data_IF_796909552769
#
_entry.id   IF_796909552769
#
_cell.length_a   1.000
_cell.length_b   1.000
_cell.length_c   1.000
_cell.angle_alpha   90.00
_cell.angle_beta   90.00
_cell.angle_gamma   90.00
#
_symmetry.space_group_name_H-M   'P 1'
#
loop_
_entity.id
_entity.type
_entity.pdbx_description
1 polymer ?
#
# COMPACT_ATOMS: atom_id res chain seq x y z
N UNK A 1 -42.16 30.20 33.75
CA UNK A 1 -41.89 29.51 32.10
C UNK A 1 -40.65 29.82 31.84
N UNK A 2 -40.32 31.47 31.75
CA UNK A 2 -38.78 31.57 31.42
C UNK A 2 -37.76 31.07 31.71
N UNK A 3 -37.53 30.54 33.13
CA UNK A 3 -36.28 29.86 33.84
C UNK A 3 -36.42 28.30 33.10
N UNK A 4 -37.46 27.39 33.12
CA UNK A 4 -37.25 26.22 32.57
C UNK A 4 -36.92 26.10 30.64
N UNK A 5 -37.21 27.10 30.20
CA UNK A 5 -36.60 27.21 28.94
C UNK A 5 -35.25 27.78 28.83
N UNK A 6 -34.63 28.40 29.75
CA UNK A 6 -32.90 28.37 30.06
C UNK A 6 -32.50 27.45 30.20
N UNK A 7 -32.76 26.56 31.19
CA UNK A 7 -32.38 25.07 31.60
C UNK A 7 -32.61 23.98 30.55
N UNK A 8 -33.53 23.67 30.07
CA UNK A 8 -33.60 22.70 28.73
C UNK A 8 -32.95 23.17 27.79
N UNK A 9 -32.37 24.70 27.47
CA UNK A 9 -31.69 24.98 26.05
C UNK A 9 -30.03 24.58 26.67
N UNK A 10 -29.63 25.07 27.71
CA UNK A 10 -28.29 24.53 28.49
C UNK A 10 -27.99 23.36 28.56
N UNK A 11 -28.77 22.43 28.44
CA UNK A 11 -28.81 21.47 28.89
C UNK A 11 -28.70 19.86 27.58
N UNK A 12 -29.45 21.02 26.00
CA UNK A 12 -29.32 20.29 25.24
C UNK A 12 -28.20 20.83 24.24
N UNK A 13 -27.45 21.85 24.66
CA UNK A 13 -26.71 22.65 24.48
C UNK A 13 -24.92 21.68 24.53
N UNK A 14 -25.17 21.31 26.10
CA UNK A 14 -24.01 20.64 26.43
C UNK A 14 -24.16 19.37 26.01
N UNK A 15 -25.39 18.65 25.55
CA UNK A 15 -25.69 17.59 25.37
C UNK A 15 -24.87 17.75 23.42
N UNK A 16 -25.46 18.48 22.98
CA UNK A 16 -24.48 18.60 21.84
C UNK A 16 -23.20 19.02 21.34
N UNK A 17 -22.76 19.43 22.67
CA UNK A 17 -20.81 19.69 22.60
C UNK A 17 -20.68 18.31 23.35
N UNK A 18 -21.05 17.69 24.22
CA UNK A 18 -20.39 16.41 24.44
C UNK A 18 -21.05 15.20 23.68
N UNK A 19 -21.58 15.33 22.48
CA UNK A 19 -22.00 14.36 21.43
C UNK A 19 -20.98 14.52 20.85
N UNK A 20 -20.48 16.16 20.12
CA UNK A 20 -19.28 16.09 19.34
C UNK A 20 -17.82 16.16 19.97
N UNK A 21 -17.65 16.28 21.43
CA UNK A 21 -16.74 15.73 21.89
C UNK A 21 -15.99 14.36 22.19
N UNK A 22 -17.47 13.31 21.70
CA UNK A 22 -17.06 12.47 21.66
C UNK A 22 -16.96 11.61 19.97
N UNK A 23 -17.04 12.24 19.05
CA UNK A 23 -16.96 11.87 17.76
C UNK A 23 -15.75 12.26 17.39
N UNK A 24 -15.60 13.58 18.32
CA UNK A 24 -13.93 13.41 17.66
C UNK A 24 -12.90 13.12 19.31
N UNK A 25 -12.36 11.56 19.11
CA UNK A 25 -11.51 10.86 19.52
C UNK A 25 -9.87 12.18 19.35
N UNK A 26 -9.37 13.02 19.45
CA UNK A 26 -8.50 13.47 19.35
C UNK A 26 -7.32 13.19 19.70
N UNK A 27 -7.31 12.32 20.83
CA UNK A 27 -6.12 10.96 21.37
C UNK A 27 -5.74 10.10 20.48
N UNK A 28 -6.97 8.98 20.04
CA UNK A 28 -6.91 8.70 18.89
C UNK A 28 -6.27 9.06 17.41
N UNK A 29 -7.09 9.59 17.06
CA UNK A 29 -6.38 10.50 15.90
C UNK A 29 -4.39 10.65 15.94
N UNK A 30 -4.17 11.12 17.56
CA UNK A 30 -2.58 11.40 17.70
C UNK A 30 -1.48 10.46 17.78
N UNK A 31 -2.10 9.39 18.24
CA UNK A 31 -1.85 8.23 18.50
C UNK A 31 -1.39 7.55 17.29
N UNK A 32 -2.91 7.24 16.57
CA UNK A 32 -2.37 6.54 15.31
C UNK A 32 -1.71 7.11 14.17
N UNK A 33 -1.32 8.81 13.82
CA UNK A 33 -0.44 9.40 13.40
C UNK A 33 1.01 9.10 13.55
N UNK A 34 1.17 9.14 15.21
CA UNK A 34 2.62 8.94 16.03
C UNK A 34 2.99 7.28 15.44
N UNK A 35 1.91 6.25 15.18
CA UNK A 35 2.28 4.68 14.79
C UNK A 35 2.34 4.70 13.18
N UNK A 36 1.96 5.50 12.42
CA UNK A 36 2.00 5.41 11.22
C UNK A 36 2.95 6.33 10.81
N UNK A 37 4.25 7.34 11.53
CA UNK A 37 5.32 7.63 11.76
C UNK A 37 6.67 7.13 11.73
N UNK A 38 6.20 6.30 13.12
CA UNK A 38 7.50 5.26 13.43
C UNK A 38 7.00 3.89 12.48
N UNK A 39 5.78 3.99 11.83
CA UNK A 39 6.23 2.27 10.80
C UNK A 39 6.96 2.95 9.40
N UNK A 40 6.04 4.41 9.04
CA UNK A 40 7.10 4.92 7.69
C UNK A 40 8.51 5.06 8.30
N UNK A 41 8.89 5.73 9.69
CA UNK A 41 10.36 5.74 9.79
C UNK A 41 10.79 4.22 9.93
N UNK A 42 10.23 3.20 10.19
CA UNK A 42 11.36 1.95 10.45
C UNK A 42 11.20 1.36 8.94
N UNK A 43 10.45 1.55 7.93
CA UNK A 43 10.41 0.93 6.69
C UNK A 43 11.82 1.86 5.61
N UNK A 44 11.34 3.42 6.22
CA UNK A 44 12.82 4.35 5.69
C UNK A 44 14.36 4.04 6.02
N UNK A 45 14.39 3.58 7.41
CA UNK A 45 15.45 3.03 8.18
C UNK A 45 16.34 1.82 7.24
N UNK A 46 15.36 0.76 6.96
CA UNK A 46 15.60 -0.17 5.87
C UNK A 46 16.20 0.28 4.50
N UNK A 47 16.17 1.12 4.14
CA UNK A 47 16.58 1.75 2.41
C UNK A 47 18.30 1.64 2.43
N UNK A 48 18.76 0.84 1.79
CA UNK A 48 20.24 0.91 0.86
C UNK A 48 20.17 1.69 -0.45
N UNK A 49 21.69 1.77 -0.80
CA UNK A 49 21.88 2.21 -2.07
C UNK A 49 21.00 1.10 -3.49
N UNK A 50 21.15 0.24 -3.11
CA UNK A 50 20.41 -0.90 -3.96
C UNK A 50 19.23 -1.14 -3.85
N UNK A 51 18.43 -0.04 -3.00
CA UNK A 51 17.04 -0.99 -2.68
C UNK A 51 16.21 -0.19 -4.09
N UNK A 52 15.44 -1.16 -4.75
CA UNK A 52 13.95 -0.39 -5.23
C UNK A 52 13.27 -0.23 -5.01
N UNK A 53 12.56 1.00 -5.52
CA UNK A 53 11.29 1.40 -4.89
C UNK A 53 10.32 0.99 -5.92
N UNK A 54 8.57 0.38 -5.93
CA UNK A 54 8.11 0.34 -6.91
C UNK A 54 6.79 1.33 -6.84
N UNK A 55 6.73 1.44 -7.31
CA UNK A 55 5.04 2.52 -7.15
C UNK A 55 3.91 2.32 -8.58
N UNK A 56 2.88 1.54 -7.66
CA UNK A 56 1.73 0.99 -8.97
C UNK A 56 1.26 2.81 -9.70
N UNK A 57 1.88 2.06 -11.15
CA UNK A 57 0.59 3.13 -11.90
C UNK A 57 2.51 3.68 -12.61
N UNK A 58 4.06 3.74 -11.79
CA UNK A 58 4.56 4.25 -12.05
C UNK A 58 5.62 3.76 -12.98
N UNK A 59 5.90 4.09 -13.93
CA UNK A 59 7.41 3.44 -14.85
C UNK A 59 8.43 3.03 -14.15
N UNK A 60 9.01 4.04 -13.81
CA UNK A 60 10.51 3.95 -12.81
C UNK A 60 11.58 3.75 -13.57
N UNK A 61 12.13 3.08 -13.33
CA UNK A 61 13.75 2.63 -13.64
C UNK A 61 13.22 1.44 -14.23
N UNK A 62 12.48 0.18 -13.73
CA UNK A 62 12.35 -1.10 -14.32
C UNK A 62 10.59 -1.43 -14.75
N UNK A 63 9.75 -0.24 -14.57
CA UNK A 63 8.73 -0.61 -15.39
C UNK A 63 8.80 -0.16 -16.76
N UNK A 64 7.95 -1.29 -17.69
CA UNK A 64 7.43 -1.13 -18.90
C UNK A 64 6.31 -1.34 -18.97
N UNK A 65 5.47 -0.33 -20.24
CA UNK A 65 4.00 -0.68 -20.09
C UNK A 65 3.96 -1.69 -21.66
N UNK A 66 3.07 -2.37 -21.32
CA UNK A 66 2.77 -3.69 -22.75
C UNK A 66 1.06 -3.63 -22.60
N UNK A 67 0.85 -4.13 -23.68
CA UNK A 67 -0.63 -3.99 -23.92
C UNK A 67 -1.02 -5.35 -24.64
N UNK A 68 -1.85 -5.85 -23.41
CA UNK A 68 -2.77 -7.06 -24.00
C UNK A 68 -3.78 -6.58 -24.48
N UNK A 69 -4.09 -7.69 -24.98
CA UNK A 69 -5.60 -7.81 -26.15
C UNK A 69 -6.20 -8.67 -25.30
N UNK A 70 -7.64 -8.42 -25.19
CA UNK A 70 -8.93 -8.90 -24.53
C UNK A 70 -9.94 -9.24 -25.63
N UNK A 71 -10.09 -10.61 -25.38
CA UNK A 71 -11.50 -10.68 -26.26
C UNK A 71 -13.24 -9.90 -25.73
N UNK A 72 -12.66 -9.64 -24.05
CA UNK A 72 -14.13 -9.14 -23.73
C UNK A 72 -14.23 -7.93 -23.82
N UNK A 73 -13.18 -7.04 -23.39
CA UNK A 73 -12.89 -5.83 -22.98
C UNK A 73 -11.94 -4.82 -24.01
N UNK A 74 -11.55 -5.25 -25.09
CA UNK A 74 -10.10 -4.42 -25.78
C UNK A 74 -9.01 -4.97 -25.39
N UNK A 75 -8.24 -3.64 -25.48
CA UNK A 75 -6.91 -3.88 -25.41
C UNK A 75 -6.65 -3.33 -24.10
N UNK A 76 -5.97 -3.56 -22.37
CA UNK A 76 -5.30 -3.51 -21.67
C UNK A 76 -3.52 -2.74 -21.56
N UNK A 77 -3.72 -2.10 -20.76
CA UNK A 77 -2.50 -1.36 -20.75
C UNK A 77 -1.56 -1.65 -19.05
N UNK A 78 -0.93 -2.87 -18.85
CA UNK A 78 -0.06 -3.03 -17.62
C UNK A 78 1.47 -2.02 -17.31
N UNK A 79 1.71 -2.27 -16.51
CA UNK A 79 3.04 -1.95 -16.10
C UNK A 79 3.91 -2.97 -15.47
N UNK A 80 4.22 -3.79 -16.21
CA UNK A 80 5.51 -4.39 -16.08
C UNK A 80 6.76 -4.18 -15.29
N UNK A 81 7.25 -4.77 -14.11
CA UNK A 81 8.18 -4.17 -13.64
C UNK A 81 9.47 -5.64 -14.07
N UNK A 82 10.60 -4.80 -14.83
CA UNK A 82 11.79 -6.10 -15.03
C UNK A 82 12.60 -6.32 -14.30
N UNK A 83 12.30 -5.76 -12.70
CA UNK A 83 13.39 -6.30 -11.83
C UNK A 83 14.92 -6.86 -11.59
N UNK A 84 15.76 -7.37 -11.83
CA UNK A 84 17.11 -8.18 -11.59
C UNK A 84 16.50 -8.94 -10.79
N UNK A 85 17.47 -10.21 -11.87
CA UNK A 85 16.94 -11.51 -10.88
C UNK A 85 17.67 -11.59 -9.63
N UNK A 86 16.57 -11.85 -8.46
CA UNK A 86 17.41 -12.39 -6.49
C UNK A 86 16.82 -12.29 -5.89
N UNK A 87 17.26 -12.48 -4.50
CA UNK A 87 16.29 -12.58 -3.82
C UNK A 87 16.22 -11.18 -2.98
N UNK A 88 14.92 -11.13 -2.55
CA UNK A 88 14.69 -9.60 -2.00
C UNK A 88 13.78 -9.57 -1.11
N UNK A 89 13.98 -8.83 0.06
CA UNK A 89 13.25 -8.21 1.55
C UNK A 89 12.24 -7.54 0.83
N UNK A 90 10.69 -7.96 0.25
CA UNK A 90 9.93 -6.72 -0.34
C UNK A 90 8.99 -6.10 0.98
N UNK A 91 8.74 -4.56 0.76
CA UNK A 91 8.07 -4.29 2.22
C UNK A 91 6.94 -3.71 1.46
N UNK A 92 6.29 -3.59 2.05
CA UNK A 92 4.50 -2.73 1.43
C UNK A 92 4.52 -1.75 1.75
N UNK A 93 4.45 -0.45 0.99
CA UNK A 93 4.17 1.18 1.60
C UNK A 93 3.04 1.33 0.79
N UNK A 94 2.27 0.53 0.56
CA UNK A 94 0.68 1.28 0.39
C UNK A 94 -0.30 1.48 1.03
N UNK A 95 -1.19 1.85 1.03
CA UNK A 95 -2.10 2.03 2.06
C UNK A 95 -3.48 2.05 1.46
N UNK A 96 -3.71 0.42 0.84
CA UNK A 96 -4.57 -0.52 0.53
C UNK A 96 -4.64 -1.17 1.58
N UNK A 97 -5.93 -1.70 2.10
CA UNK A 97 -5.97 -2.63 3.37
C UNK A 97 -5.38 -4.07 2.68
N UNK A 98 -5.14 -4.48 1.22
CA UNK A 98 -4.99 -5.48 0.55
C UNK A 98 -4.29 -5.44 -0.74
N UNK A 99 -3.11 -5.66 -1.06
CA UNK A 99 -2.54 -5.76 -1.52
C UNK A 99 -1.60 -6.46 -2.39
N UNK A 100 -1.56 -7.34 -3.36
CA UNK A 100 -1.32 -8.46 -4.33
C UNK A 100 -0.10 -8.30 -5.26
N UNK A 101 0.77 -9.15 -5.12
CA UNK A 101 2.21 -8.73 -5.98
C UNK A 101 2.04 -9.99 -6.84
N UNK A 102 2.61 -10.13 -8.09
CA UNK A 102 2.09 -11.07 -8.74
C UNK A 102 3.54 -11.24 -9.20
N UNK A 103 4.33 -12.74 -9.36
CA UNK A 103 5.48 -12.87 -10.13
C UNK A 103 5.08 -13.88 -11.51
N UNK A 104 5.55 -12.79 -12.96
CA UNK A 104 4.99 -13.49 -13.45
C UNK A 104 6.14 -14.04 -15.00
N UNK A 105 5.98 -15.60 -15.69
CA UNK A 105 6.52 -15.46 -16.58
C UNK A 105 6.23 -14.35 -17.84
N UNK A 106 7.72 -14.11 -18.66
CA UNK A 106 7.73 -12.96 -20.01
C UNK A 106 6.98 -14.05 -21.23
N UNK A 107 7.10 -14.98 -20.93
CA UNK A 107 5.85 -15.95 -22.58
C UNK A 107 4.86 -15.50 -22.26
N UNK A 108 4.08 -15.42 -21.02
CA UNK A 108 2.32 -15.02 -20.94
C UNK A 108 2.30 -14.87 -19.46
N UNK A 109 1.50 -13.80 -19.58
CA UNK A 109 0.52 -12.91 -18.99
C UNK A 109 -0.30 -14.13 -17.87
N UNK A 110 -0.51 -15.38 -18.49
CA UNK A 110 -1.16 -16.36 -17.64
C UNK A 110 -0.40 -17.16 -16.83
N UNK A 111 1.34 -17.04 -17.32
CA UNK A 111 1.87 -18.18 -16.58
C UNK A 111 2.38 -16.90 -15.25
N UNK A 112 1.55 -17.43 -13.94
CA UNK A 112 2.03 -16.81 -12.67
C UNK A 112 2.31 -17.70 -11.96
N UNK A 113 3.84 -17.40 -11.62
CA UNK A 113 4.93 -18.33 -11.12
C UNK A 113 4.25 -18.46 -9.26
N UNK A 114 4.51 -17.15 -8.78
CA UNK A 114 4.15 -17.09 -7.55
C UNK A 114 2.96 -15.74 -7.33
N UNK A 115 2.49 -15.80 -6.25
CA UNK A 115 1.41 -14.59 -5.82
C UNK A 115 1.55 -14.34 -4.36
N UNK A 116 1.63 -12.72 -4.03
CA UNK A 116 2.36 -12.44 -2.13
C UNK A 116 0.71 -11.44 -2.05
N UNK A 117 0.56 -11.70 -0.88
CA UNK A 117 -0.80 -10.61 -0.51
C UNK A 117 -0.02 -9.80 0.74
N UNK A 118 0.04 -8.85 0.73
CA UNK A 118 -0.08 -7.54 1.74
C UNK A 118 -0.67 -7.11 2.19
N UNK A 119 -1.13 -7.17 3.52
CA UNK A 119 -2.56 -6.37 4.51
C UNK A 119 -2.12 -5.08 4.86
N UNK A 120 -0.90 -4.54 5.30
CA UNK A 120 -0.05 -3.20 5.76
C UNK A 120 0.67 -2.84 5.64
N UNK A 121 0.93 -1.51 5.68
CA UNK A 121 1.89 -1.02 5.39
C UNK A 121 3.27 -1.41 6.46
N UNK A 122 4.32 -1.55 6.22
CA UNK A 122 5.68 -2.53 6.78
C UNK A 122 5.84 -3.63 6.52
N UNK A 123 4.57 -4.48 6.44
CA UNK A 123 4.56 -5.76 6.27
C UNK A 123 5.64 -6.21 5.13
N UNK A 124 6.27 -7.47 5.31
CA UNK A 124 7.56 -7.98 4.67
C UNK A 124 7.62 -9.07 4.36
N UNK A 125 7.71 -9.38 3.15
CA UNK A 125 8.20 -10.99 2.79
C UNK A 125 9.49 -10.77 2.14
N UNK A 126 9.94 -12.43 1.88
CA UNK A 126 10.99 -12.99 0.96
C UNK A 126 10.53 -13.02 -0.31
N UNK A 127 10.63 -12.18 -1.54
CA UNK A 127 9.98 -12.97 -2.46
C UNK A 127 12.06 -13.39 -3.48
N UNK A 128 11.45 -14.24 -4.12
CA UNK A 128 12.83 -14.71 -5.36
C UNK A 128 11.97 -14.32 -6.78
N UNK A 129 12.88 -13.44 -7.34
CA UNK A 129 12.52 -13.03 -8.93
C UNK A 129 13.74 -14.19 -9.76
N UNK A 130 12.67 -14.45 -10.47
CA UNK A 130 14.21 -15.96 -11.59
C UNK A 130 13.86 -15.10 -12.84
N UNK A 131 15.37 -15.43 -13.74
CA UNK A 131 15.57 -15.02 -14.66
C UNK A 131 13.91 -15.44 -15.99
N UNK A 132 13.26 -14.16 -16.69
CA UNK A 132 12.42 -14.34 -17.66
C UNK A 132 11.03 -14.17 -16.65
N UNK A 133 11.10 -13.24 -15.61
CA UNK A 133 9.91 -13.12 -15.11
C UNK A 133 9.96 -11.81 -14.71
N UNK A 134 8.68 -11.04 -14.41
CA UNK A 134 8.86 -10.06 -14.59
C UNK A 134 7.35 -9.72 -12.87
N UNK A 135 7.51 -8.72 -12.21
CA UNK A 135 6.61 -8.31 -11.37
C UNK A 135 5.24 -7.66 -12.04
N UNK A 136 4.22 -7.90 -11.36
CA UNK A 136 2.92 -7.30 -11.70
C UNK A 136 2.49 -6.51 -10.25
N UNK A 137 2.52 -5.41 -10.15
CA UNK A 137 1.53 -4.87 -9.07
C UNK A 137 -0.18 -4.57 -8.95
N UNK A 138 -0.98 -5.13 -8.16
CA UNK A 138 -2.29 -4.70 -7.84
C UNK A 138 -2.26 -3.45 -7.78
N UNK A 139 -3.39 -2.74 -8.25
CA UNK A 139 -3.70 -1.04 -7.98
C UNK A 139 -3.50 -0.69 -6.78
N UNK A 140 -2.37 0.54 -6.45
CA UNK A 140 -2.28 0.90 -5.48
C UNK A 140 -1.35 -0.23 -4.56
N UNK A 141 -0.60 -1.01 -4.59
CA UNK A 141 0.75 -1.83 -4.63
C UNK A 141 1.97 -1.16 -4.63
N UNK A 142 2.38 -0.31 -3.39
CA UNK A 142 3.92 0.35 -3.62
C UNK A 142 4.78 -0.60 -3.01
N UNK A 143 5.97 -1.36 -3.54
CA UNK A 143 6.57 -1.55 -2.50
C UNK A 143 8.40 -1.09 -2.59
N UNK A 144 8.53 -1.69 -1.79
CA UNK A 144 10.53 -1.26 -1.36
C UNK A 144 11.06 -3.05 -1.64
N UNK A 145 12.44 -3.25 -2.48
CA UNK A 145 13.10 -4.41 -2.61
C UNK A 145 14.67 -4.07 -2.06
N UNK A 146 14.58 -4.86 -0.66
CA UNK A 146 15.65 -4.73 -0.15
C UNK A 146 16.91 -5.77 -0.96
N UNK A 147 17.68 -6.14 -1.94
CA UNK A 147 18.55 -6.98 -1.81
C UNK A 147 18.84 -8.11 -0.68
N UNK A 148 18.90 -9.20 -0.71
CA UNK A 148 19.23 -9.66 0.35
C UNK A 148 20.16 -10.66 -0.59
N UNK A 149 21.49 -9.53 0.77
CA UNK A 149 23.27 -10.19 0.41
C UNK A 149 23.45 -11.75 0.72
N UNK A 150 23.82 -12.73 -0.78
CA UNK A 150 24.41 -14.22 -0.26
C UNK A 150 25.10 -14.05 0.94
#
# INVERSE_FOLDING_TARGET
>A
MKLIFKLVGGLLLIGVVLMFIMEADPFGAAEERKAQQEAEQAVEDTVTENSIRLVDGELGEYGQEVTIPSETFGEYTYIWYNVPSGTYTAIYEGEQERATVFIVGNESSEDVRNTFYFTQYGESQQITIEDGTHLELSIGANLLLNPVEE
#
